data_IF_124555966079
#
_entry.id   IF_124555966079
#
_cell.length_a   1.000
_cell.length_b   1.000
_cell.length_c   1.000
_cell.angle_alpha   90.00
_cell.angle_beta   90.00
_cell.angle_gamma   90.00
#
_symmetry.space_group_name_H-M   'P 1'
#
loop_
_entity.id
_entity.type
_entity.pdbx_description
1 polymer ?
#
# COMPACT_ATOMS: atom_id res chain seq x y z
N UNK A 1 -11.59 22.40 -1.05
CA UNK A 1 -11.88 21.64 -1.69
C UNK A 1 -10.79 21.04 -2.77
N UNK A 2 -9.99 20.38 -2.12
CA UNK A 2 -8.82 19.60 -2.39
C UNK A 2 -8.71 18.47 -2.45
N UNK A 3 -8.89 17.69 -3.56
CA UNK A 3 -8.44 16.01 -3.65
C UNK A 3 -8.90 15.68 -5.12
N UNK A 4 -9.40 15.90 -5.47
CA UNK A 4 -9.40 15.42 -7.17
C UNK A 4 -8.55 14.38 -7.82
N UNK A 5 -7.98 13.10 -7.14
CA UNK A 5 -6.89 12.74 -7.40
C UNK A 5 -7.12 12.18 -8.98
N UNK A 6 -7.74 12.96 -10.07
CA UNK A 6 -7.32 12.03 -11.43
C UNK A 6 -5.97 11.38 -11.62
N UNK A 7 -7.21 10.07 -11.92
CA UNK A 7 -5.85 9.12 -12.64
C UNK A 7 -5.71 9.66 -13.73
N UNK A 8 -4.70 10.07 -14.61
CA UNK A 8 -4.43 10.65 -15.75
C UNK A 8 -3.75 9.50 -16.40
N UNK A 9 -5.08 8.56 -17.28
CA UNK A 9 -5.01 7.66 -18.03
C UNK A 9 -5.05 8.31 -19.34
N UNK A 10 -4.22 9.14 -20.26
CA UNK A 10 -4.07 9.81 -21.51
C UNK A 10 -4.54 8.75 -22.30
N UNK A 11 -4.76 9.12 -23.46
CA UNK A 11 -5.60 8.03 -24.58
C UNK A 11 -4.67 6.82 -24.63
N UNK A 12 -3.67 6.64 -24.72
CA UNK A 12 -2.55 5.85 -24.80
C UNK A 12 -2.03 4.96 -23.57
N UNK A 13 -2.32 5.66 -22.71
CA UNK A 13 -1.95 4.86 -21.02
C UNK A 13 -3.46 4.22 -21.17
N UNK A 14 -3.74 3.01 -21.69
CA UNK A 14 -4.84 2.43 -21.09
C UNK A 14 -4.17 1.45 -20.27
N UNK A 15 -4.91 1.57 -18.78
CA UNK A 15 -4.88 0.37 -18.51
C UNK A 15 -5.48 -1.22 -18.48
N UNK A 16 -4.44 -1.87 -19.22
CA UNK A 16 -5.34 -3.67 -19.53
C UNK A 16 -5.57 -4.19 -18.80
N UNK A 17 -6.57 -4.13 -18.17
CA UNK A 17 -7.61 -4.51 -16.89
C UNK A 17 -7.87 -5.76 -16.88
N UNK A 18 -7.36 -6.55 -17.25
CA UNK A 18 -7.78 -8.14 -16.60
C UNK A 18 -6.77 -8.96 -16.03
N UNK A 19 -7.08 -9.30 -14.85
CA UNK A 19 -5.67 -10.23 -14.00
C UNK A 19 -4.69 -9.55 -13.95
N UNK A 20 -4.34 -8.67 -13.49
CA UNK A 20 -3.50 -7.79 -12.99
C UNK A 20 -3.22 -7.69 -11.80
N UNK A 21 -1.92 -7.53 -11.35
CA UNK A 21 -1.77 -7.58 -9.93
C UNK A 21 -1.15 -5.94 -9.57
N UNK A 22 -1.77 -5.66 -8.32
CA UNK A 22 -0.87 -4.07 -7.93
C UNK A 22 -0.88 -3.91 -7.17
N UNK A 23 0.31 -3.74 -6.54
CA UNK A 23 0.98 -3.30 -5.39
C UNK A 23 1.09 -1.89 -5.13
N UNK A 24 0.45 -1.63 -3.70
CA UNK A 24 0.56 -0.22 -3.21
C UNK A 24 0.99 -0.02 -1.75
N UNK A 25 2.12 0.45 -1.45
CA UNK A 25 2.97 0.80 -0.64
C UNK A 25 2.66 2.01 0.01
N UNK A 26 1.92 2.53 1.12
CA UNK A 26 1.47 3.67 2.08
C UNK A 26 0.02 4.28 1.89
N UNK A 27 -0.77 2.85 2.02
CA UNK A 27 -2.23 3.19 2.18
C UNK A 27 -2.65 4.24 2.77
N UNK A 28 -2.36 4.57 3.75
CA UNK A 28 -2.82 5.95 5.00
C UNK A 28 -4.45 5.93 4.73
N UNK A 29 -4.87 7.02 4.92
CA UNK A 29 -6.50 7.17 5.08
C UNK A 29 -7.27 7.01 3.39
N UNK A 30 -6.37 7.35 2.27
CA UNK A 30 -7.51 7.31 1.13
C UNK A 30 -7.21 5.98 0.40
N UNK A 31 -7.91 5.05 -0.04
CA UNK A 31 -7.46 3.93 -1.00
C UNK A 31 -8.55 4.18 -1.60
N UNK A 32 -8.92 5.26 -2.55
CA UNK A 32 -9.72 5.46 -3.66
C UNK A 32 -9.11 4.81 -4.76
N UNK A 33 -8.09 5.03 -4.66
CA UNK A 33 -7.09 4.52 -6.39
C UNK A 33 -7.09 2.81 -5.83
N UNK A 34 -6.79 2.31 -4.84
CA UNK A 34 -6.61 0.73 -4.85
C UNK A 34 -8.14 0.39 -4.93
N UNK A 35 -9.28 1.10 -4.72
CA UNK A 35 -10.75 0.32 -4.88
C UNK A 35 -10.63 0.69 -6.50
N UNK A 36 -10.41 1.70 -7.56
CA UNK A 36 -10.89 1.60 -8.37
C UNK A 36 -9.58 0.78 -9.50
N UNK A 37 -8.73 0.34 -9.03
CA UNK A 37 -7.84 -1.34 -9.75
C UNK A 37 -8.76 -2.02 -9.19
N UNK A 38 -9.39 -2.14 -8.37
CA UNK A 38 -10.14 -3.56 -8.07
C UNK A 38 -11.17 -3.39 -9.60
N UNK A 39 -11.74 -2.27 -9.54
CA UNK A 39 -13.12 -2.15 -10.58
C UNK A 39 -12.41 -2.54 -12.12
N UNK A 40 -11.28 -2.08 -12.47
CA UNK A 40 -10.26 -2.90 -13.19
C UNK A 40 -9.89 -3.99 -12.89
N UNK A 41 -10.44 -4.90 -12.63
CA UNK A 41 -10.02 -6.63 -12.07
C UNK A 41 -8.53 -6.91 -11.99
N UNK A 42 -8.05 -5.81 -11.30
CA UNK A 42 -6.64 -6.51 -10.76
C UNK A 42 -7.24 -6.88 -9.18
N UNK A 43 -6.37 -7.33 -8.49
CA UNK A 43 -5.68 -7.92 -7.35
C UNK A 43 -4.65 -7.25 -6.38
N UNK A 44 -5.29 -6.26 -5.65
CA UNK A 44 -4.58 -4.97 -5.45
C UNK A 44 -3.88 -5.40 -3.39
N UNK A 45 -2.53 -5.64 -3.72
CA UNK A 45 -2.10 -5.95 -2.10
C UNK A 45 -1.75 -4.70 -1.40
N UNK A 46 -2.37 -3.72 -0.74
CA UNK A 46 -2.16 -2.88 0.20
C UNK A 46 -1.07 -3.31 1.37
N UNK A 47 0.27 -2.29 1.00
CA UNK A 47 1.35 -2.23 2.54
C UNK A 47 1.11 -1.17 2.87
N UNK A 48 0.71 -1.40 4.36
CA UNK A 48 0.97 -0.10 5.04
C UNK A 48 1.24 -0.67 6.84
N UNK A 49 2.63 -0.70 7.31
CA UNK A 49 3.00 -1.08 8.66
C UNK A 49 2.58 -0.12 9.73
N UNK A 50 2.06 0.72 9.52
CA UNK A 50 1.46 1.73 10.60
C UNK A 50 0.09 1.72 11.03
N UNK A 51 -0.58 1.62 9.78
CA UNK A 51 -2.32 1.08 9.79
C UNK A 51 -2.74 0.00 10.95
N UNK A 52 -3.44 0.41 11.90
CA UNK A 52 -4.00 -0.08 13.64
C UNK A 52 -5.57 0.00 12.87
N UNK A 53 -6.11 0.95 12.54
CA UNK A 53 -7.51 1.17 12.72
C UNK A 53 -8.26 -0.33 11.83
N UNK A 54 -9.47 -0.31 12.76
CA UNK A 54 -10.19 -1.21 12.85
C UNK A 54 -11.17 -0.94 11.94
N UNK A 55 -11.50 0.43 10.95
CA UNK A 55 -12.54 0.80 10.49
C UNK A 55 -12.03 1.07 9.19
N UNK A 56 -10.26 1.25 8.72
CA UNK A 56 -10.41 0.69 7.36
C UNK A 56 -9.63 -0.61 6.93
N UNK A 57 -9.93 -1.81 8.24
CA UNK A 57 -9.36 -2.79 7.85
C UNK A 57 -10.49 -3.32 7.93
N UNK A 58 -12.03 -3.12 7.83
CA UNK A 58 -13.47 -3.27 7.64
C UNK A 58 -14.12 -2.61 6.33
N UNK A 59 -13.43 -1.58 5.80
CA UNK A 59 -13.54 -1.29 4.53
C UNK A 59 -12.83 -1.88 3.55
N UNK A 60 -11.54 -2.36 3.89
CA UNK A 60 -10.70 -3.51 2.75
C UNK A 60 -11.57 -4.61 3.02
N UNK A 61 -12.33 -5.42 3.73
CA UNK A 61 -12.87 -6.48 4.04
C UNK A 61 -14.41 -6.86 3.13
N UNK A 62 -14.56 -5.71 2.47
CA UNK A 62 -15.85 -5.70 1.71
C UNK A 62 -15.48 -5.63 0.18
N UNK A 63 -14.43 -5.92 -0.14
CA UNK A 63 -13.95 -6.05 -1.04
C UNK A 63 -13.14 -7.37 -1.63
N UNK A 64 -13.25 -8.32 -3.13
CA UNK A 64 -12.68 -9.49 -2.94
C UNK A 64 -11.60 -9.49 -3.55
N UNK A 65 -11.07 -8.22 -3.80
CA UNK A 65 -9.65 -8.34 -4.60
C UNK A 65 -8.46 -7.31 -4.13
N UNK A 66 -8.93 -6.79 -2.96
CA UNK A 66 -8.09 -5.70 -2.46
C UNK A 66 -7.60 -6.47 -0.90
N UNK A 67 -6.24 -6.81 -1.11
CA UNK A 67 -5.58 -7.35 0.19
C UNK A 67 -4.68 -6.25 1.21
N UNK A 68 -4.77 -6.35 2.36
CA UNK A 68 -4.02 -5.27 3.44
C UNK A 68 -3.14 -6.40 4.47
N UNK A 69 -1.64 -5.83 4.17
CA UNK A 69 -0.46 -6.57 4.64
C UNK A 69 -0.47 -6.01 5.15
N UNK A 70 0.47 -5.24 6.71
CA UNK A 70 1.09 -4.72 7.64
C UNK A 70 2.25 -4.67 7.57
N UNK A 71 2.93 -4.66 6.07
CA UNK A 71 3.93 -4.87 6.05
C UNK A 71 4.62 -3.14 5.54
N UNK A 72 5.91 -2.94 5.76
CA UNK A 72 6.31 -1.56 5.27
C UNK A 72 7.48 -1.71 3.82
N UNK A 73 7.77 -1.34 2.71
CA UNK A 73 9.16 -1.17 1.94
C UNK A 73 10.62 -0.49 2.80
N UNK A 74 11.04 -1.35 2.97
CA UNK A 74 12.78 -0.75 3.43
C UNK A 74 14.00 -1.82 2.38
N UNK A 75 14.89 -1.03 2.65
CA UNK A 75 16.28 -1.54 2.05
C UNK A 75 16.87 -3.04 2.87
N UNK A 76 16.16 -3.11 4.51
CA UNK A 76 16.15 -3.81 5.05
C UNK A 76 15.29 -4.30 5.95
N UNK A 77 15.12 -5.88 6.64
CA UNK A 77 14.09 -6.10 7.73
C UNK A 77 14.58 -5.11 8.96
N UNK A 78 13.42 -4.26 9.19
CA UNK A 78 13.79 -3.82 10.22
C UNK A 78 12.22 -3.37 11.56
N UNK A 79 12.09 -3.58 12.56
CA UNK A 79 10.74 -3.46 13.43
C UNK A 79 10.80 -1.05 12.83
N UNK A 80 9.60 -0.87 13.19
CA UNK A 80 9.61 0.62 13.11
C UNK A 80 8.61 0.92 14.10
N UNK A 81 8.59 1.80 15.11
CA UNK A 81 7.45 2.16 16.25
C UNK A 81 6.88 3.84 15.39
N UNK A 82 5.92 3.48 14.92
CA UNK A 82 4.73 4.56 14.25
C UNK A 82 4.05 5.27 15.30
N UNK A 83 4.07 6.68 15.32
CA UNK A 83 3.62 7.60 16.60
C UNK A 83 2.29 7.96 15.88
N UNK A 84 1.07 8.08 16.29
CA UNK A 84 -0.04 8.85 15.74
C UNK A 84 -0.32 9.20 16.66
N UNK A 85 -0.92 10.49 16.35
CA UNK A 85 -1.33 11.60 17.14
C UNK A 85 -2.81 12.00 16.63
N UNK A 86 -3.70 11.60 17.32
CA UNK A 86 -4.94 11.52 16.67
C UNK A 86 -5.22 13.92 17.61
N UNK A 87 -6.48 13.85 16.12
CA UNK A 87 -6.46 15.27 16.76
C UNK A 87 -7.13 15.75 18.08
N UNK A 88 -7.52 14.81 18.97
CA UNK A 88 -7.39 14.49 20.45
C UNK A 88 -6.25 14.40 20.82
N UNK A 89 -5.23 15.67 21.06
CA UNK A 89 -4.02 15.78 21.57
C UNK A 89 -3.55 14.50 22.60
N UNK A 90 -4.02 14.25 23.42
CA UNK A 90 -4.37 13.24 24.62
C UNK A 90 -4.19 11.84 23.89
N UNK A 91 -4.72 11.72 22.64
CA UNK A 91 -4.61 10.22 22.21
C UNK A 91 -3.09 9.96 21.25
N UNK A 92 -2.17 9.63 22.40
CA UNK A 92 -1.20 9.27 21.10
C UNK A 92 -1.18 7.64 20.97
N UNK A 93 -1.51 6.79 19.61
CA UNK A 93 -1.06 5.65 19.29
C UNK A 93 0.20 5.46 19.00
N UNK A 94 0.69 4.02 19.53
CA UNK A 94 2.14 3.68 19.02
C UNK A 94 1.79 2.27 18.46
N UNK A 95 2.00 2.09 16.83
CA UNK A 95 1.88 0.68 16.11
C UNK A 95 3.58 0.45 16.06
N UNK A 96 3.82 -0.36 16.58
CA UNK A 96 4.80 -1.14 16.11
C UNK A 96 4.51 -2.07 14.45
N UNK A 97 5.62 -1.64 13.81
CA UNK A 97 4.96 -1.94 12.36
C UNK A 97 6.34 -2.67 11.68
N UNK A 98 6.39 -3.92 10.50
CA UNK A 98 7.72 -4.63 10.48
C UNK A 98 7.80 -3.61 8.74
N UNK A 99 8.71 -3.43 8.21
CA UNK A 99 9.71 -3.58 7.87
C UNK A 99 10.58 -4.13 6.57
N UNK A 100 10.39 -4.34 5.85
CA UNK A 100 11.17 -5.33 4.92
C UNK A 100 11.30 -4.89 3.43
N UNK A 101 12.45 -5.76 2.78
CA UNK A 101 13.06 -5.89 1.58
C UNK A 101 11.53 -5.84 0.39
N UNK A 102 11.58 -5.46 -0.71
CA UNK A 102 10.50 -6.21 -1.98
C UNK A 102 10.61 -7.42 -2.01
N UNK A 103 12.15 -8.03 -1.93
CA UNK A 103 12.57 -9.97 -1.84
C UNK A 103 11.56 -10.34 -1.20
N UNK A 104 12.00 -9.97 0.36
CA UNK A 104 11.28 -10.78 1.61
C UNK A 104 10.09 -10.31 1.34
N UNK A 105 8.71 -8.93 0.82
CA UNK A 105 8.06 -8.68 1.07
C UNK A 105 7.35 -9.99 0.21
N UNK A 106 7.34 -10.01 -0.89
CA UNK A 106 7.14 -11.16 -2.06
C UNK A 106 6.95 -13.13 -1.79
N UNK A 107 7.83 -13.21 -0.80
CA UNK A 107 8.34 -13.76 -0.13
C UNK A 107 7.17 -14.49 1.08
N UNK A 108 7.15 -13.21 1.69
CA UNK A 108 6.16 -13.96 2.61
C UNK A 108 4.46 -13.93 2.40
N UNK A 109 4.11 -13.14 1.14
CA UNK A 109 2.56 -13.10 0.73
C UNK A 109 2.63 -14.07 -0.37
N UNK A 110 3.77 -14.86 -0.58
CA UNK A 110 3.59 -16.04 -1.76
C UNK A 110 4.06 -15.42 -2.82
N UNK A 111 4.56 -14.18 -3.08
CA UNK A 111 3.93 -13.57 -4.46
C UNK A 111 5.87 -13.78 -5.30
N UNK A 112 6.65 -14.85 -4.91
CA UNK A 112 7.59 -14.84 -5.39
C UNK A 112 7.60 -15.01 -7.23
N UNK A 113 6.78 -15.44 -7.78
CA UNK A 113 7.11 -15.52 -9.21
C UNK A 113 5.34 -15.44 -9.58
N UNK A 114 4.37 -14.09 -9.20
CA UNK A 114 3.67 -13.41 -9.40
C UNK A 114 4.06 -12.22 -9.59
N UNK A 115 3.74 -11.47 -11.14
CA UNK A 115 3.82 -10.72 -12.02
C UNK A 115 3.24 -9.32 -11.37
N UNK A 116 3.78 -8.62 -10.95
CA UNK A 116 3.73 -7.02 -10.40
C UNK A 116 3.15 -6.12 -11.88
N UNK A 117 2.17 -6.15 -12.12
CA UNK A 117 1.99 -4.70 -13.66
C UNK A 117 1.99 -3.23 -12.90
N UNK A 118 1.69 -2.78 -11.94
CA UNK A 118 1.34 -1.54 -11.46
C UNK A 118 1.82 -1.41 -9.99
N UNK A 119 2.46 -0.14 -9.84
CA UNK A 119 3.42 -0.22 -8.19
C UNK A 119 2.64 1.27 -8.12
N UNK A 120 2.45 1.52 -7.37
CA UNK A 120 1.90 2.59 -6.36
C UNK A 120 2.96 2.92 -5.23
N UNK A 121 3.49 3.55 -4.65
CA UNK A 121 4.20 4.33 -3.71
C UNK A 121 3.92 5.74 -3.28
N UNK A 122 3.10 5.61 -2.06
CA UNK A 122 3.27 6.79 -1.39
C UNK A 122 3.83 6.74 0.26
N UNK A 123 4.99 7.03 0.32
CA UNK A 123 6.14 6.70 1.28
C UNK A 123 6.95 7.75 1.38
N UNK A 124 6.45 8.31 3.06
CA UNK A 124 6.87 9.68 3.10
C UNK A 124 8.38 9.08 3.39
N UNK A 125 9.31 10.29 3.03
CA UNK A 125 10.60 10.50 2.97
C UNK A 125 11.69 10.05 3.75
N UNK A 126 10.58 10.48 5.17
CA UNK A 126 12.04 10.20 6.39
C UNK A 126 11.98 8.69 7.18
N UNK A 127 10.99 8.27 6.97
CA UNK A 127 11.31 6.56 7.41
C UNK A 127 11.63 5.42 6.60
N UNK A 128 11.90 5.73 5.38
CA UNK A 128 12.25 4.83 4.72
C UNK A 128 12.99 4.63 3.39
N UNK A 129 14.31 4.27 3.93
CA UNK A 129 15.18 3.86 2.51
C UNK A 129 14.94 3.21 1.57
N UNK A 130 14.26 3.73 0.90
CA UNK A 130 13.99 2.76 -0.16
C UNK A 130 14.89 3.36 -1.43
N UNK A 131 15.57 2.42 -1.71
CA UNK A 131 17.04 2.33 -3.08
C UNK A 131 16.16 1.38 -4.56
N UNK A 132 15.22 1.74 -5.22
CA UNK A 132 14.85 1.61 -6.63
C UNK A 132 15.62 1.38 -7.46
N UNK A 133 15.93 0.22 -7.28
CA UNK A 133 17.09 -0.07 -8.82
C UNK A 133 16.30 -0.92 -9.99
N UNK A 134 16.52 0.29 -10.80
CA UNK A 134 15.69 -0.33 -11.85
C UNK A 134 16.14 -1.56 -12.29
N UNK A 135 15.36 -2.51 -12.33
CA UNK A 135 15.47 -3.97 -13.50
C UNK A 135 14.85 -3.40 -14.89
#
# INVERSE_FOLDING_TARGET
>A
MDNDKNLCLDSDVLIQSKNCTVYSFGTGDDITFDFWMTKYGCDVHMFDPSVASSEILKEIKKYKNLYFHQLGLSNKRKTYAFHWKYLDEDRKETVEGLLDTYANIRKEINHENVPVQYLKVRINKCTYNVTFQYL
#
